data_IF_820159924191
#
_entry.id   IF_820159924191
#
_cell.length_a   1.000
_cell.length_b   1.000
_cell.length_c   1.000
_cell.angle_alpha   90.00
_cell.angle_beta   90.00
_cell.angle_gamma   90.00
#
_symmetry.space_group_name_H-M   'P 1'
#
loop_
_entity.id
_entity.type
_entity.pdbx_description
1 polymer ?
#
# COMPACT_ATOMS: atom_id res chain seq x y z
N UNK A 1 37.49 -0.31 4.05
CA UNK A 1 35.61 0.05 4.03
C UNK A 1 35.03 -0.40 2.91
N UNK A 2 34.43 -1.43 3.00
CA UNK A 2 33.90 -1.91 2.00
C UNK A 2 32.98 -1.27 1.30
N UNK A 3 32.32 -1.55 0.07
CA UNK A 3 31.58 -0.90 -0.48
C UNK A 3 30.23 -0.99 -0.84
N UNK A 4 29.58 -1.56 0.38
CA UNK A 4 28.63 -1.88 1.13
C UNK A 4 27.97 -1.05 2.24
N UNK A 5 29.03 -0.31 3.04
CA UNK A 5 28.56 0.73 4.03
C UNK A 5 28.71 1.66 3.07
N UNK A 6 29.11 2.15 1.89
CA UNK A 6 28.58 3.33 1.16
C UNK A 6 27.49 3.46 0.59
N UNK A 7 27.06 2.10 0.22
CA UNK A 7 25.69 2.49 -0.33
C UNK A 7 24.63 2.16 0.54
N UNK A 8 25.16 2.09 1.62
CA UNK A 8 23.95 1.99 3.13
C UNK A 8 23.85 3.86 3.71
N UNK A 9 25.01 4.03 3.39
CA UNK A 9 25.12 5.43 3.91
C UNK A 9 24.03 6.14 2.87
N UNK A 10 24.61 5.92 1.87
CA UNK A 10 23.98 6.81 0.72
C UNK A 10 22.10 6.64 0.48
N UNK A 11 21.78 5.62 0.86
CA UNK A 11 20.64 5.25 1.34
C UNK A 11 20.11 6.02 2.31
N UNK A 12 20.68 6.01 3.33
CA UNK A 12 20.20 6.75 4.71
C UNK A 12 20.27 8.37 3.84
N UNK A 13 20.71 8.65 3.60
CA UNK A 13 21.44 10.42 3.19
C UNK A 13 20.38 10.27 2.59
N UNK A 14 19.50 10.13 1.29
CA UNK A 14 18.60 10.11 0.40
C UNK A 14 17.14 10.14 1.38
N UNK A 15 16.82 9.31 2.54
CA UNK A 15 16.12 9.02 3.32
C UNK A 15 15.87 10.65 4.09
N UNK A 16 17.16 10.81 4.82
CA UNK A 16 17.02 11.92 5.38
C UNK A 16 16.72 13.45 4.70
N UNK A 17 17.16 13.72 3.79
CA UNK A 17 17.35 14.76 2.77
C UNK A 17 15.85 14.83 2.58
N UNK A 18 15.50 13.99 2.18
CA UNK A 18 13.95 14.09 1.79
C UNK A 18 13.14 14.46 2.99
N UNK A 19 13.27 14.22 4.25
CA UNK A 19 12.83 14.48 5.91
C UNK A 19 12.96 16.01 5.92
N UNK A 20 14.31 16.83 5.67
CA UNK A 20 14.93 17.92 5.81
C UNK A 20 14.64 19.13 4.70
N UNK A 21 13.83 18.97 4.01
CA UNK A 21 12.96 19.49 2.89
C UNK A 21 12.09 19.94 3.38
N UNK A 22 11.10 19.19 3.79
CA UNK A 22 9.57 19.08 4.29
C UNK A 22 8.97 18.54 2.65
N UNK A 23 9.87 18.02 1.45
CA UNK A 23 8.73 17.65 0.57
C UNK A 23 8.19 16.28 0.70
N UNK A 24 6.93 16.47 0.52
CA UNK A 24 5.81 15.18 0.45
C UNK A 24 5.69 15.35 -0.95
N UNK A 25 6.20 13.41 -0.65
CA UNK A 25 5.79 12.82 -2.38
C UNK A 25 4.75 11.60 -2.29
N UNK A 26 3.50 12.07 -3.28
CA UNK A 26 2.40 11.61 -3.00
C UNK A 26 2.10 10.64 -4.42
N UNK A 27 2.00 9.22 -4.18
CA UNK A 27 0.99 8.77 -5.34
C UNK A 27 -0.55 9.11 -5.51
N UNK A 28 -1.01 9.42 -6.53
CA UNK A 28 -2.19 10.01 -6.87
C UNK A 28 -3.01 8.63 -7.40
N UNK A 29 -4.21 8.48 -7.16
CA UNK A 29 -5.07 7.21 -7.53
C UNK A 29 -6.36 7.55 -7.58
N UNK A 30 -7.34 6.87 -8.13
CA UNK A 30 -8.60 7.48 -8.91
C UNK A 30 -9.33 5.94 -7.92
N UNK A 31 -10.66 5.81 -7.48
CA UNK A 31 -11.38 4.46 -7.17
C UNK A 31 -12.30 4.41 -8.01
N UNK A 32 -12.25 4.31 -9.46
CA UNK A 32 -13.28 4.37 -10.39
C UNK A 32 -14.24 5.77 -10.39
N UNK A 33 -14.22 7.00 -9.47
CA UNK A 33 -14.66 7.93 -9.96
C UNK A 33 -13.89 9.01 -10.11
N UNK A 34 -14.56 10.19 -10.21
CA UNK A 34 -13.49 11.65 -10.89
C UNK A 34 -12.41 12.03 -9.38
N UNK A 35 -12.89 11.69 -8.20
CA UNK A 35 -11.76 11.86 -7.01
C UNK A 35 -10.54 11.44 -7.42
N UNK A 36 -9.80 12.18 -6.46
CA UNK A 36 -8.20 11.73 -6.93
C UNK A 36 -8.01 11.46 -5.04
N UNK A 37 -7.62 10.62 -5.44
CA UNK A 37 -7.10 10.52 -3.94
C UNK A 37 -5.16 10.19 -3.85
N UNK A 38 -4.88 10.15 -2.71
CA UNK A 38 -3.38 10.19 -2.59
C UNK A 38 -2.53 9.48 -1.46
N UNK A 39 -1.68 9.00 -1.44
CA UNK A 39 -0.89 7.89 -0.66
C UNK A 39 0.65 8.77 -0.82
N UNK A 40 0.95 8.54 1.03
CA UNK A 40 2.26 8.84 0.65
C UNK A 40 3.16 7.79 0.46
N UNK A 41 4.51 7.93 -0.21
CA UNK A 41 4.95 7.16 -1.29
C UNK A 41 5.99 6.25 -0.42
N UNK A 42 6.55 6.83 0.83
CA UNK A 42 6.85 5.85 2.05
C UNK A 42 5.89 4.77 2.71
N UNK A 43 5.01 4.85 2.52
CA UNK A 43 3.96 4.13 2.49
C UNK A 43 3.68 2.80 1.51
N UNK A 44 4.02 2.97 0.19
CA UNK A 44 4.22 2.24 -0.82
C UNK A 44 5.31 1.22 -1.30
N UNK A 45 5.24 0.15 -1.01
CA UNK A 45 6.00 -0.69 -1.33
C UNK A 45 6.20 -1.22 -2.86
N UNK A 46 5.04 -1.50 -3.02
CA UNK A 46 5.09 -1.60 -4.83
C UNK A 46 3.14 -1.56 -5.24
N UNK A 47 3.44 -1.23 -6.38
CA UNK A 47 2.22 -1.38 -7.19
C UNK A 47 2.18 -2.52 -8.25
N UNK A 48 1.05 -2.87 -8.02
CA UNK A 48 0.61 -4.14 -9.36
C UNK A 48 -0.28 -4.73 -9.36
N UNK A 49 -0.44 -5.44 -10.50
CA UNK A 49 -1.89 -5.93 -11.61
C UNK A 49 -2.43 -6.49 -9.83
N UNK A 50 -4.23 -6.68 -9.37
CA UNK A 50 -4.41 -7.52 -8.34
C UNK A 50 -4.74 -9.10 -8.55
N UNK A 51 -3.84 -9.60 -8.21
CA UNK A 51 -4.13 -11.07 -8.25
C UNK A 51 -4.86 -11.87 -7.87
N UNK A 52 -5.74 -13.00 -8.16
CA UNK A 52 -6.88 -13.93 -7.75
C UNK A 52 -6.93 -13.79 -5.81
N UNK A 53 -7.32 -12.85 -5.02
CA UNK A 53 -8.18 -13.08 -3.94
C UNK A 53 -8.75 -14.04 -3.46
N UNK A 54 -8.30 -14.83 -2.69
CA UNK A 54 -8.73 -15.72 -1.80
C UNK A 54 -10.13 -15.03 -0.13
N UNK A 55 -11.00 -15.31 -0.70
CA UNK A 55 -12.36 -14.93 0.40
C UNK A 55 -12.04 -16.25 1.06
N UNK A 56 -12.09 -15.64 2.43
CA UNK A 56 -12.31 -16.36 3.97
C UNK A 56 -13.62 -16.15 4.77
N UNK A 57 -13.99 -17.11 5.28
CA UNK A 57 -15.12 -17.06 6.09
C UNK A 57 -15.33 -15.77 6.72
N UNK A 58 -16.45 -15.09 7.38
CA UNK A 58 -16.16 -14.19 8.61
C UNK A 58 -15.44 -12.92 8.00
N UNK A 59 -15.63 -12.33 6.98
CA UNK A 59 -13.92 -11.18 6.80
C UNK A 59 -14.98 -9.73 7.54
N UNK A 60 -14.08 -8.95 8.00
CA UNK A 60 -14.99 -7.86 8.39
C UNK A 60 -15.53 -6.84 7.09
N UNK A 61 -16.37 -5.86 6.91
CA UNK A 61 -16.42 -4.80 6.56
C UNK A 61 -15.58 -3.86 5.52
N UNK A 62 -15.77 -4.08 4.17
CA UNK A 62 -14.85 -3.79 3.37
C UNK A 62 -13.00 -4.88 3.32
N UNK A 63 -13.20 -6.06 3.74
CA UNK A 63 -12.17 -6.72 3.36
C UNK A 63 -12.80 -7.90 2.47
N UNK A 64 -11.81 -7.82 1.37
CA UNK A 64 -12.14 -8.90 0.03
C UNK A 64 -11.39 -9.92 0.48
N UNK A 65 -10.78 -10.36 1.34
CA UNK A 65 -9.81 -11.50 1.57
C UNK A 65 -8.76 -11.33 1.92
N UNK A 66 -7.77 -12.68 1.28
CA UNK A 66 -6.29 -12.71 1.43
C UNK A 66 -5.69 -13.19 0.28
N UNK A 67 -4.58 -12.58 -0.04
CA UNK A 67 -3.49 -12.74 -1.39
C UNK A 67 -2.18 -13.64 -0.41
N UNK A 68 -1.34 -14.16 -0.96
CA UNK A 68 -0.30 -14.39 -0.69
C UNK A 68 0.82 -13.87 -1.67
N UNK A 69 1.60 -12.66 -1.03
CA UNK A 69 2.39 -12.28 -2.00
C UNK A 69 3.79 -12.66 -1.72
N UNK A 70 4.44 -13.63 -2.35
CA UNK A 70 6.09 -13.92 -2.19
C UNK A 70 5.81 -14.42 -0.81
N UNK A 71 5.15 -15.76 -0.20
CA UNK A 71 4.91 -16.48 0.75
C UNK A 71 4.36 -15.31 1.83
N UNK A 72 3.67 -14.11 1.64
CA UNK A 72 3.60 -13.57 2.71
C UNK A 72 1.79 -13.30 2.29
N UNK A 73 1.18 -14.11 4.07
CA UNK A 73 -0.23 -13.96 3.70
C UNK A 73 -0.51 -12.42 4.05
N UNK A 74 -1.50 -11.51 2.89
CA UNK A 74 -1.63 -10.36 3.29
C UNK A 74 -2.92 -9.84 3.15
N UNK A 75 -3.48 -8.67 3.55
CA UNK A 75 -5.52 -9.03 3.73
C UNK A 75 -5.34 -7.77 2.47
N UNK A 76 -6.66 -8.23 1.76
CA UNK A 76 -6.65 -6.69 0.97
C UNK A 76 -8.06 -6.46 1.30
N UNK A 77 -7.91 -4.90 0.98
CA UNK A 77 -9.06 -4.45 1.43
C UNK A 77 -9.44 -3.13 0.26
N UNK A 78 -10.86 -2.99 0.37
CA UNK A 78 -11.33 -2.49 -0.81
C UNK A 78 -11.76 -0.91 0.14
N UNK A 79 -11.49 0.00 -0.85
CA UNK A 79 -10.93 1.08 -0.64
C UNK A 79 -11.80 1.54 -0.82
N UNK A 80 -12.55 1.20 -1.90
CA UNK A 80 -13.78 2.21 -2.58
C UNK A 80 -15.21 1.73 -2.21
N UNK A 81 -15.25 0.60 -1.33
CA UNK A 81 -16.35 -0.17 -0.72
C UNK A 81 -16.21 0.78 0.69
N UNK A 82 -15.15 1.42 1.47
CA UNK A 82 -15.19 2.19 2.71
C UNK A 82 -15.29 3.43 2.20
N UNK A 83 -15.26 3.72 0.95
CA UNK A 83 -15.67 5.31 0.81
C UNK A 83 -17.22 5.38 0.17
N UNK A 84 -17.34 4.02 -0.49
CA UNK A 84 -18.97 4.39 -1.17
C UNK A 84 -19.02 2.93 -1.22
N UNK A 85 -20.00 2.11 0.02
CA UNK A 85 -20.45 0.74 -0.21
C UNK A 85 -21.42 0.59 -1.31
N UNK A 86 -21.81 1.23 -2.31
CA UNK A 86 -22.62 1.00 -3.00
C UNK A 86 -21.55 0.35 -4.55
N UNK A 87 -20.74 0.93 -4.21
CA UNK A 87 -19.54 1.05 -5.54
C UNK A 87 -18.67 -0.26 -5.30
N UNK A 88 -18.78 -0.98 -3.84
CA UNK A 88 -17.49 -1.72 -3.61
C UNK A 88 -18.02 -3.28 -4.40
N UNK A 89 -18.51 -3.44 -5.35
CA UNK A 89 -18.84 -4.31 -6.44
C UNK A 89 -18.02 -4.30 -7.84
N UNK A 90 -17.36 -3.73 -8.01
CA UNK A 90 -16.52 -3.17 -8.62
C UNK A 90 -14.76 -4.33 -8.74
N UNK A 91 -14.54 -4.62 -9.65
CA UNK A 91 -13.53 -5.22 -9.53
C UNK A 91 -12.15 -4.14 -9.91
N UNK A 92 -11.11 -4.13 -9.07
CA UNK A 92 -9.97 -3.13 -9.67
C UNK A 92 -9.10 -4.16 -10.02
N UNK A 93 -8.42 -3.68 -10.98
CA UNK A 93 -7.10 -4.41 -11.69
C UNK A 93 -5.84 -3.90 -11.19
N UNK A 94 -6.26 -2.85 -10.57
CA UNK A 94 -4.95 -2.68 -9.12
C UNK A 94 -4.84 -2.18 -8.12
N UNK A 95 -3.86 -2.98 -7.29
CA UNK A 95 -3.46 -3.12 -6.45
C UNK A 95 -1.87 -2.22 -5.51
N UNK A 96 -2.35 -1.44 -4.65
CA UNK A 96 -1.45 -0.93 -4.08
C UNK A 96 -1.04 -1.70 -2.88
N UNK A 97 -0.03 -2.16 -2.92
CA UNK A 97 0.71 -2.56 -1.80
C UNK A 97 1.32 -1.98 -0.61
N UNK A 98 0.85 -2.01 0.66
CA UNK A 98 1.63 -0.97 1.66
C UNK A 98 2.00 -1.43 2.82
N UNK A 99 2.92 -0.69 3.73
CA UNK A 99 3.34 -1.16 5.11
C UNK A 99 2.83 -0.14 5.82
N UNK A 100 1.93 -0.71 6.81
CA UNK A 100 1.26 -0.53 7.86
C UNK A 100 1.79 -1.18 8.91
N UNK A 101 2.61 0.22 9.88
CA UNK A 101 3.45 -0.69 11.34
C UNK A 101 3.52 -1.78 11.29
N UNK A 102 5.27 -2.01 11.88
CA UNK A 102 5.88 -3.44 12.05
C UNK A 102 5.39 -4.07 13.12
N UNK A 103 4.24 -3.92 13.36
CA UNK A 103 2.85 -4.29 14.77
C UNK A 103 4.09 -3.46 15.87
N UNK A 104 3.03 -2.86 16.97
CA UNK A 104 2.96 -3.72 18.28
C UNK A 104 1.33 -2.97 18.76
N UNK A 105 0.46 -3.98 18.61
CA UNK A 105 -0.80 -3.81 19.62
C UNK A 105 -0.93 -3.73 21.03
N UNK A 106 -1.97 -3.22 21.42
CA UNK A 106 -3.44 -3.25 22.65
C UNK A 106 -4.42 -2.78 22.56
#
# INVERSE_FOLDING_TARGET
MSATDASLLASVDARTKLAGSNKMEILLFSLGTRETFGINVFKVREVSQTPAITKTPNMPFGVQGVLSLRGNIIPVISLASFVDPERGQHKFDTMIVTEFNKSTQA
#
